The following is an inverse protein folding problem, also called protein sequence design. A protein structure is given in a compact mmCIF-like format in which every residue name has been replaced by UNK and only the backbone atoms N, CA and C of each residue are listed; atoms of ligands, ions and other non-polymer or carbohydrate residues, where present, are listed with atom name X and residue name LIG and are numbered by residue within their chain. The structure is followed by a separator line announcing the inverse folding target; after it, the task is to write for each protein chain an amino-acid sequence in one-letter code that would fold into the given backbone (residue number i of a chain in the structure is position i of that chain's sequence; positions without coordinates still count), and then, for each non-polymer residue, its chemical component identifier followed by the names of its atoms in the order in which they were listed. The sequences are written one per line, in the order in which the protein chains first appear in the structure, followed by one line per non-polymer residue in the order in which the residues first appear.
data_IF_817371303542
#
_entry.id   IF_817371303542
#
_cell.length_a   1.000
_cell.length_b   1.000
_cell.length_c   1.000
_cell.angle_alpha   90.00
_cell.angle_beta   90.00
_cell.angle_gamma   90.00
#
_symmetry.space_group_name_H-M   'P 1'
#
loop_
_entity.id
_entity.type
_entity.pdbx_description
1 polymer ?
#
# COMPACT_ATOMS: atom_id res chain seq x y z
N UNK A 1 -15.53 8.25 12.41
CA UNK A 1 -15.37 7.91 10.23
C UNK A 1 -13.70 6.89 10.24
N UNK A 2 -14.06 6.31 9.14
CA UNK A 2 -12.56 5.32 9.03
C UNK A 2 -12.07 6.26 7.93
N UNK A 3 -10.53 6.58 7.72
CA UNK A 3 -9.55 7.35 7.29
C UNK A 3 -8.69 6.16 6.52
N UNK A 4 -8.33 6.02 5.55
CA UNK A 4 -7.45 4.96 4.66
C UNK A 4 -5.97 6.14 4.00
N UNK A 5 -4.94 6.22 4.24
CA UNK A 5 -4.18 7.04 3.30
C UNK A 5 -2.81 6.12 3.34
N UNK A 6 -2.39 6.38 2.04
CA UNK A 6 -0.75 5.91 1.98
C UNK A 6 -0.31 6.65 2.03
N UNK A 7 -0.12 8.16 2.65
CA UNK A 7 0.90 9.00 3.54
C UNK A 7 0.86 9.02 4.30
N UNK A 8 1.79 9.34 5.31
CA UNK A 8 1.64 9.60 6.87
C UNK A 8 1.24 11.17 7.16
N UNK A 9 0.43 10.87 8.35
CA UNK A 9 0.16 12.54 8.78
C UNK A 9 0.77 13.69 8.42
N UNK A 10 1.90 13.65 8.62
CA UNK A 10 3.31 14.42 8.70
C UNK A 10 3.24 15.53 7.52
N UNK A 11 2.87 14.35 6.64
CA UNK A 11 2.72 15.27 4.82
C UNK A 11 1.79 15.32 4.49
N UNK A 12 0.26 16.00 5.42
CA UNK A 12 -0.83 16.26 4.84
C UNK A 12 -0.66 17.98 4.67
N UNK A 13 0.46 18.51 5.51
CA UNK A 13 0.47 19.85 5.58
C UNK A 13 0.72 20.08 3.83
N UNK A 14 1.64 19.31 2.85
CA UNK A 14 1.82 19.52 1.47
C UNK A 14 0.50 19.54 1.37
N UNK A 15 -0.09 18.32 1.48
CA UNK A 15 -1.02 17.69 0.44
C UNK A 15 -2.51 19.10 0.40
N UNK A 16 -2.66 19.14 1.52
CA UNK A 16 -4.14 20.63 1.97
C UNK A 16 -3.29 22.12 1.49
N UNK A 17 -1.76 21.95 1.46
CA UNK A 17 -1.06 23.27 0.68
C UNK A 17 -1.04 24.15 1.98
N UNK A 18 -2.23 24.41 3.22
CA UNK A 18 -1.79 24.87 4.74
C UNK A 18 -1.71 23.96 5.68
N UNK A 19 -0.62 24.30 6.06
CA UNK A 19 -0.10 23.39 7.18
C UNK A 19 -1.69 24.07 8.40
N UNK A 20 -1.48 25.14 8.69
CA UNK A 20 -2.47 25.47 9.76
C UNK A 20 -3.87 24.31 9.77
N UNK A 21 -4.32 24.78 8.02
CA UNK A 21 -5.80 23.84 7.94
C UNK A 21 -5.03 22.43 8.56
N UNK A 22 -4.27 21.75 7.77
CA UNK A 22 -4.02 19.86 8.12
C UNK A 22 -3.75 19.68 9.56
N UNK A 23 -3.04 20.86 10.78
CA UNK A 23 -2.95 20.78 12.07
C UNK A 23 -4.36 20.56 12.66
N UNK A 24 -4.81 21.49 12.29
CA UNK A 24 -6.64 22.03 12.84
C UNK A 24 -7.73 20.97 12.50
N UNK A 25 -7.23 19.89 10.94
CA UNK A 25 -7.94 18.77 10.71
C UNK A 25 -7.50 17.54 11.37
N UNK A 26 -6.24 17.73 11.92
CA UNK A 26 -5.55 16.27 12.43
C UNK A 26 -6.13 16.38 13.89
N UNK A 27 -5.89 17.48 14.64
CA UNK A 27 -6.61 17.78 15.69
C UNK A 27 -7.60 17.27 16.34
N UNK A 28 -8.78 17.55 15.52
CA UNK A 28 -10.13 17.15 15.12
C UNK A 28 -10.29 15.53 14.97
N UNK A 29 -9.98 14.92 14.33
CA UNK A 29 -9.53 13.26 13.81
C UNK A 29 -8.71 13.20 14.68
N UNK A 30 -7.71 13.03 15.56
CA UNK A 30 -6.92 12.63 16.07
C UNK A 30 -7.50 12.38 17.84
N UNK A 31 -8.59 13.51 18.07
CA UNK A 31 -8.82 13.52 19.06
C UNK A 31 -9.64 12.23 19.93
N UNK A 32 -10.22 11.74 18.82
CA UNK A 32 -11.12 10.33 18.74
C UNK A 32 -10.76 9.43 18.09
N UNK A 33 -9.79 9.09 17.96
CA UNK A 33 -8.88 7.95 16.47
C UNK A 33 -7.90 7.33 17.16
N UNK A 34 -8.17 5.71 16.95
CA UNK A 34 -6.97 5.22 16.82
C UNK A 34 -6.25 5.51 15.62
N UNK A 35 -4.71 5.40 15.55
CA UNK A 35 -4.06 5.18 14.65
C UNK A 35 -3.54 3.83 14.26
N UNK A 36 -3.71 3.32 13.17
CA UNK A 36 -3.32 1.90 12.37
C UNK A 36 -2.20 1.94 11.65
N UNK A 37 -0.73 1.98 11.80
CA UNK A 37 0.24 1.83 10.74
C UNK A 37 0.14 0.45 9.82
N UNK A 38 -0.04 0.60 8.72
CA UNK A 38 0.20 -0.91 8.15
C UNK A 38 1.54 -0.62 7.14
N UNK A 39 2.20 -2.06 7.55
CA UNK A 39 3.26 -2.24 7.02
C UNK A 39 3.26 -3.22 6.60
N UNK A 40 4.07 -3.44 5.36
CA UNK A 40 3.62 -4.90 4.56
C UNK A 40 4.30 -5.13 3.10
N UNK A 41 4.40 -5.76 2.29
CA UNK A 41 4.52 -6.02 0.87
C UNK A 41 2.96 -5.96 0.01
N UNK A 42 3.02 -5.02 -0.82
CA UNK A 42 1.32 -5.25 -1.27
C UNK A 42 0.60 -6.45 -1.73
N UNK A 43 -0.56 -6.14 -1.36
CA UNK A 43 -1.41 -7.56 -1.40
C UNK A 43 -1.50 -8.03 -3.10
N UNK A 44 -1.04 -6.93 -3.36
CA UNK A 44 -1.37 -7.21 -5.22
C UNK A 44 -0.13 -7.63 -5.97
N UNK A 45 0.63 -6.98 -5.32
CA UNK A 45 2.04 -7.47 -5.89
C UNK A 45 2.66 -8.93 -5.72
N UNK A 46 1.78 -9.51 -4.41
CA UNK A 46 1.99 -10.41 -4.05
C UNK A 46 1.25 -11.73 -4.80
N UNK A 47 0.19 -11.20 -5.33
CA UNK A 47 -1.03 -12.07 -6.58
C UNK A 47 0.11 -12.03 -7.57
N UNK A 48 0.41 -11.64 -8.11
CA UNK A 48 1.28 -10.58 -9.37
C UNK A 48 2.11 -11.45 -10.00
N UNK A 49 2.64 -11.84 -7.96
CA UNK A 49 4.31 -12.51 -8.32
C UNK A 49 4.09 -14.17 -8.34
N UNK A 50 2.81 -14.71 -7.68
CA UNK A 50 2.49 -15.63 -7.64
C UNK A 50 2.02 -16.31 -9.02
N UNK A 51 1.51 -15.17 -10.20
CA UNK A 51 1.21 -15.28 -11.09
C UNK A 51 1.85 -15.65 -12.10
N UNK A 52 2.68 -14.59 -12.29
CA UNK A 52 4.35 -14.49 -13.29
C UNK A 52 5.29 -15.85 -12.85
N UNK A 53 5.01 -16.53 -11.26
CA UNK A 53 6.00 -17.85 -11.27
C UNK A 53 5.12 -19.02 -11.50
N UNK A 54 3.92 -19.06 -11.50
CA UNK A 54 3.02 -19.92 -12.07
C UNK A 54 3.71 -20.36 -13.92
N UNK A 55 3.80 -19.19 -14.64
CA UNK A 55 3.73 -18.65 -15.98
C UNK A 55 5.15 -19.31 -16.36
N UNK A 56 6.19 -18.91 -15.48
CA UNK A 56 7.34 -19.23 -15.38
C UNK A 56 7.64 -20.46 -15.48
N UNK A 57 7.70 -21.42 -14.86
CA UNK A 57 7.53 -22.81 -14.22
C UNK A 57 6.63 -23.83 -15.75
N UNK A 58 5.26 -22.76 -16.00
CA UNK A 58 4.93 -23.56 -17.60
C UNK A 58 5.75 -23.29 -18.53
N UNK A 59 6.16 -22.57 -18.98
CA UNK A 59 7.05 -22.22 -19.61
C UNK A 59 8.67 -22.78 -20.03
N UNK A 60 9.10 -23.32 -18.79
CA UNK A 60 10.60 -24.00 -18.50
C UNK A 60 10.10 -25.28 -18.43
N UNK A 61 8.75 -25.96 -17.76
CA UNK A 61 8.58 -27.26 -18.18
C UNK A 61 8.61 -27.59 -19.42
N UNK A 62 7.98 -27.08 -20.21
CA UNK A 62 7.72 -27.41 -21.77
C UNK A 62 9.22 -27.54 -22.60
N UNK A 63 9.88 -27.44 -22.13
CA UNK A 63 11.54 -26.97 -22.07
C UNK A 63 12.24 -28.39 -22.46
N UNK A 64 11.43 -29.26 -21.57
CA UNK A 64 12.42 -30.39 -22.34
C UNK A 64 12.23 -31.19 -23.44
N UNK A 65 13.78 -31.39 -24.07
CA UNK A 65 14.17 -32.05 -25.22
C UNK A 65 13.35 -33.42 -25.08
N UNK A 66 12.40 -33.69 -25.68
CA UNK A 66 12.07 -35.29 -26.36
C UNK A 66 13.74 -35.81 -26.24
N UNK A 67 14.39 -36.78 -25.79
CA UNK A 67 15.36 -37.42 -26.28
C UNK A 67 14.82 -38.64 -26.82
#
# INVERSE_FOLDING_TARGET
IVITTNRGVGAWGEILGDTTVAAAMLDRLLHRSVVINLDGESYRLRDHHAAAETLRRATTATRQPIH
#
